data_IF_197381978516
#
_entry.id   IF_197381978516
#
_cell.length_a   1.000
_cell.length_b   1.000
_cell.length_c   1.000
_cell.angle_alpha   90.00
_cell.angle_beta   90.00
_cell.angle_gamma   90.00
#
_symmetry.space_group_name_H-M   'P 1'
#
loop_
_entity.id
_entity.type
_entity.pdbx_description
1 polymer ?
#
# COMPACT_ATOMS: atom_id res chain seq x y z
N UNK A 1 -4.08 1.63 -2.24
CA UNK A 1 -4.56 1.85 -1.28
C UNK A 1 -6.10 2.29 -1.87
N UNK A 2 -5.68 3.58 -2.37
CA UNK A 2 -6.96 4.50 -3.35
C UNK A 2 -7.39 3.96 -4.21
N UNK A 3 -6.88 3.20 -4.93
CA UNK A 3 -7.14 2.71 -5.95
C UNK A 3 -8.27 1.63 -6.17
N UNK A 4 -7.90 0.60 -5.25
CA UNK A 4 -8.33 -0.23 -4.16
C UNK A 4 -9.85 0.04 -3.54
N UNK A 5 -10.03 0.89 -3.20
CA UNK A 5 -10.93 1.53 -2.76
C UNK A 5 -12.12 2.67 -3.40
N UNK A 6 -11.77 2.94 -4.55
CA UNK A 6 -12.38 3.84 -5.52
C UNK A 6 -12.57 2.60 -6.86
N UNK A 7 -11.81 1.73 -7.20
CA UNK A 7 -11.83 1.05 -8.53
C UNK A 7 -12.28 -0.61 -8.04
N UNK A 8 -12.45 -1.17 -6.77
CA UNK A 8 -13.22 -1.94 -6.58
C UNK A 8 -11.84 -3.29 -6.39
N UNK A 9 -11.80 -4.46 -5.54
CA UNK A 9 -10.91 -5.51 -5.72
C UNK A 9 -10.22 -5.71 -6.81
N UNK A 10 -10.53 -6.15 -8.37
CA UNK A 10 -10.41 -6.88 -9.08
C UNK A 10 -9.45 -5.31 -10.07
N UNK A 11 -10.25 -4.35 -9.86
CA UNK A 11 -9.60 -3.41 -11.00
C UNK A 11 -8.65 -3.06 -10.47
N UNK A 12 -8.66 -2.68 -8.71
CA UNK A 12 -7.36 -2.00 -8.21
C UNK A 12 -6.56 -2.86 -8.43
N UNK A 13 -6.81 -4.27 -7.85
CA UNK A 13 -5.24 -5.06 -7.93
C UNK A 13 -4.81 -4.70 -9.56
N UNK A 14 -5.59 -5.20 -10.33
CA UNK A 14 -5.11 -5.12 -11.98
C UNK A 14 -4.68 -3.35 -12.14
N UNK A 15 -4.74 -2.31 -11.40
CA UNK A 15 -4.10 -0.82 -11.53
C UNK A 15 -3.15 -1.07 -11.32
N UNK A 16 -2.58 -1.94 -9.42
CA UNK A 16 -1.62 -1.61 -9.34
C UNK A 16 -0.52 -2.92 -10.12
N UNK A 17 -1.21 -4.08 -10.28
CA UNK A 17 -0.46 -4.81 -11.31
C UNK A 17 0.65 -4.14 -12.37
N UNK A 18 -0.32 -3.61 -13.19
CA UNK A 18 0.13 -2.44 -14.45
C UNK A 18 0.92 -1.85 -13.63
N UNK A 19 0.74 -0.80 -12.44
CA UNK A 19 1.93 -0.03 -12.49
C UNK A 19 2.93 -0.85 -12.47
N UNK A 20 3.11 -1.89 -11.21
CA UNK A 20 4.27 -2.63 -11.41
C UNK A 20 5.32 -3.05 -12.29
N UNK A 21 3.73 -3.85 -13.30
CA UNK A 21 4.56 -4.22 -14.60
C UNK A 21 5.49 -2.81 -15.36
N UNK A 22 4.87 -2.00 -15.82
CA UNK A 22 5.51 -0.70 -16.04
C UNK A 22 6.58 -0.21 -15.32
N UNK A 23 6.65 0.07 -14.05
CA UNK A 23 8.03 0.13 -13.55
C UNK A 23 9.11 -0.93 -13.81
N UNK A 24 8.73 -2.35 -13.79
CA UNK A 24 9.43 -3.46 -14.09
C UNK A 24 10.23 -3.15 -15.58
N UNK A 25 9.50 -2.99 -16.55
CA UNK A 25 9.85 -2.89 -17.82
C UNK A 25 11.26 -0.95 -17.87
N UNK A 26 10.89 -0.94 -17.00
CA UNK A 26 11.71 0.53 -17.06
C UNK A 26 11.45 2.00 -17.00
N UNK A 27 10.12 1.65 -16.57
CA UNK A 27 9.99 3.42 -16.73
C UNK A 27 10.10 3.86 -15.39
N UNK A 28 10.21 5.15 -14.79
CA UNK A 28 10.74 5.30 -13.39
C UNK A 28 9.34 5.74 -12.31
N UNK A 29 9.01 5.24 -12.08
CA UNK A 29 7.28 4.68 -11.59
C UNK A 29 7.87 4.26 -10.08
N UNK A 30 9.10 3.77 -9.32
CA UNK A 30 9.03 3.31 -8.51
C UNK A 30 9.75 4.60 -7.36
N UNK A 31 9.75 4.40 -6.35
CA UNK A 31 10.77 5.49 -5.05
C UNK A 31 11.37 6.10 -5.89
N UNK A 32 12.19 7.13 -5.70
CA UNK A 32 12.95 7.99 -6.11
C UNK A 32 13.56 8.25 -7.82
N UNK A 33 11.79 7.55 -8.30
CA UNK A 33 12.23 8.13 -9.32
C UNK A 33 13.14 6.59 -10.38
N UNK A 34 12.88 5.40 -9.82
CA UNK A 34 13.61 4.43 -10.50
C UNK A 34 12.53 3.18 -11.32
N UNK A 35 13.26 2.73 -11.54
CA UNK A 35 12.62 1.37 -12.75
C UNK A 35 13.66 0.25 -12.76
N UNK A 36 13.06 -0.13 -13.55
CA UNK A 36 13.57 -1.71 -14.73
C UNK A 36 13.34 -3.15 -13.75
N UNK A 37 14.06 -4.41 -14.24
CA UNK A 37 14.04 -5.56 -13.34
C UNK A 37 14.88 -5.52 -11.97
N UNK A 38 15.70 -4.62 -12.01
CA UNK A 38 16.29 -5.04 -10.81
C UNK A 38 15.85 -4.42 -9.45
N UNK A 39 15.17 -2.99 -9.41
CA UNK A 39 14.67 -2.77 -8.76
C UNK A 39 13.54 -3.27 -8.38
N UNK A 40 12.58 -3.91 -9.97
CA UNK A 40 11.61 -4.66 -9.43
C UNK A 40 11.71 -5.73 -8.67
N UNK A 41 12.95 -6.74 -9.15
CA UNK A 41 13.00 -7.84 -8.04
C UNK A 41 14.05 -7.88 -6.50
N UNK A 42 14.48 -6.49 -6.09
CA UNK A 42 15.46 -6.54 -5.50
C UNK A 42 14.33 -6.27 -4.02
N UNK A 43 15.23 -5.14 -2.72
CA UNK A 43 14.73 -5.48 -1.89
C UNK A 43 13.09 -4.61 -1.21
N UNK A 44 12.97 -3.81 -2.42
CA UNK A 44 11.46 -3.23 -2.45
C UNK A 44 10.51 -4.42 -2.96
N UNK A 45 10.61 -5.50 -3.62
CA UNK A 45 9.85 -6.31 -4.32
C UNK A 45 8.73 -7.15 -3.57
N UNK A 46 8.85 -7.01 -2.31
CA UNK A 46 7.67 -7.31 -1.39
C UNK A 46 6.58 -6.16 -1.02
N UNK A 47 6.65 -5.23 -0.99
CA UNK A 47 6.36 -3.86 -1.15
C UNK A 47 5.26 -3.76 -2.41
N UNK A 48 6.15 -3.90 -3.54
CA UNK A 48 5.33 -4.42 -4.82
C UNK A 48 4.30 -5.05 -4.67
N UNK A 49 4.64 -6.23 -4.37
CA UNK A 49 3.46 -7.37 -4.31
C UNK A 49 2.70 -7.23 -3.33
N UNK A 50 2.88 -6.36 -2.19
CA UNK A 50 2.16 -5.75 -1.08
C UNK A 50 1.20 -4.97 -1.92
N UNK A 51 1.41 -3.87 -2.94
CA UNK A 51 0.66 -3.15 -3.15
C UNK A 51 -0.50 -3.54 -4.09
N UNK A 52 -0.74 -4.35 -4.46
CA UNK A 52 -1.32 -5.51 -5.46
C UNK A 52 -2.61 -6.09 -4.00
N UNK A 53 -1.71 -6.73 -3.37
CA UNK A 53 -2.82 -7.70 -2.38
C UNK A 53 -3.41 -6.17 -1.63
N UNK A 54 -2.93 -5.32 -0.68
CA UNK A 54 -3.80 -4.46 -0.16
C UNK A 54 -4.90 -3.86 -1.07
N UNK A 55 -4.41 -3.35 -2.46
CA UNK A 55 -5.76 -3.00 -3.64
C UNK A 55 -6.34 -3.85 -3.46
N UNK A 56 -6.65 -5.04 -3.73
CA UNK A 56 -7.70 -6.31 -3.30
C UNK A 56 -8.20 -6.20 -2.43
N UNK A 57 -7.62 -6.42 -1.16
CA UNK A 57 -8.05 -6.71 0.08
C UNK A 57 -8.83 -5.02 0.27
N UNK A 58 -8.19 -4.18 0.29
CA UNK A 58 -9.37 -2.35 0.21
C UNK A 58 -10.30 -2.24 -0.40
N UNK A 59 -10.37 -3.09 -1.77
CA UNK A 59 -11.13 -2.66 -2.75
C UNK A 59 -12.13 -4.06 -2.22
N UNK A 60 -12.15 -4.87 -1.89
CA UNK A 60 -13.15 -6.01 -1.55
C UNK A 60 -14.11 -5.21 -0.09
N UNK A 61 -13.15 -4.34 0.81
CA UNK A 61 -13.82 -3.61 1.93
C UNK A 61 -14.59 -2.81 1.74
N UNK A 62 -14.27 -1.91 0.70
CA UNK A 62 -15.45 -1.10 -0.29
C UNK A 62 -16.46 -1.05 -0.67
N UNK A 63 -15.92 -2.52 -1.65
CA UNK A 63 -17.41 -3.61 -2.20
C UNK A 63 -18.28 -3.72 -1.33
N UNK A 64 -18.20 -3.72 0.06
CA UNK A 64 -18.98 -3.96 1.07
C UNK A 64 -19.03 -2.69 2.05
N UNK A 65 -18.79 -1.69 1.39
CA UNK A 65 -19.32 -0.48 1.69
C UNK A 65 -18.54 0.33 2.96
N UNK A 66 -17.72 -0.24 3.37
CA UNK A 66 -16.76 0.34 4.22
C UNK A 66 -16.05 1.50 4.07
N UNK A 67 -15.78 2.39 1.98
CA UNK A 67 -15.46 3.36 1.99
C UNK A 67 -16.61 4.76 2.42
N UNK A 68 -17.90 4.43 2.74
CA UNK A 68 -18.92 5.19 2.74
C UNK A 68 -18.57 5.90 4.32
N UNK A 69 -17.74 5.65 5.00
CA UNK A 69 -17.89 5.79 6.66
C UNK A 69 -16.96 6.40 7.21
N UNK A 70 -16.00 7.25 7.89
CA UNK A 70 -14.84 7.26 8.02
C UNK A 70 -14.28 6.38 9.45
N UNK A 71 -15.63 6.19 10.36
CA UNK A 71 -15.37 4.90 11.02
C UNK A 71 -14.98 3.27 10.14
N UNK A 72 -14.88 3.58 9.23
CA UNK A 72 -14.86 2.12 8.43
C UNK A 72 -13.83 1.65 7.20
N UNK A 73 -13.62 3.44 6.94
CA UNK A 73 -12.72 3.69 5.80
C UNK A 73 -11.25 3.39 6.16
N UNK A 74 -11.06 4.29 7.36
CA UNK A 74 -9.95 4.03 8.34
C UNK A 74 -8.98 2.75 8.20
N UNK A 75 -10.07 2.21 9.39
CA UNK A 75 -9.64 0.83 9.77
C UNK A 75 -9.35 0.00 8.09
N UNK A 76 -10.23 0.53 7.13
CA UNK A 76 -9.56 -0.71 5.42
C UNK A 76 -8.42 0.11 5.44
N UNK A 77 -7.87 1.12 5.40
CA UNK A 77 -6.81 1.70 5.10
C UNK A 77 -5.59 1.56 5.67
N UNK A 78 -5.55 1.15 6.84
CA UNK A 78 -4.72 0.63 7.98
C UNK A 78 -4.50 -0.32 7.65
N UNK A 79 -5.69 -1.64 7.56
CA UNK A 79 -5.45 -2.99 7.30
C UNK A 79 -4.94 -2.88 6.07
N UNK A 80 -5.17 -2.30 5.09
CA UNK A 80 -3.97 -2.41 3.84
C UNK A 80 -2.66 -2.00 3.71
N UNK A 81 -2.30 -0.74 4.79
CA UNK A 81 -0.65 -0.88 5.11
C UNK A 81 -0.25 -1.80 6.17
N UNK A 82 -1.29 -2.66 6.90
CA UNK A 82 -0.38 -3.64 7.72
C UNK A 82 0.25 -4.68 6.37
N UNK A 83 -0.82 -4.96 5.73
CA UNK A 83 -0.44 -6.33 4.49
C UNK A 83 0.89 -5.68 3.53
N UNK A 84 1.05 -4.21 3.92
CA UNK A 84 1.79 -3.98 2.50
C UNK A 84 3.13 -4.13 3.11
N UNK A 85 3.48 -4.00 4.28
CA UNK A 85 4.43 -3.43 5.86
C UNK A 85 4.69 -5.34 6.03
N UNK A 86 3.46 -6.26 6.04
CA UNK A 86 3.51 -7.52 6.59
C UNK A 86 4.59 -8.68 5.19
N UNK A 87 3.75 -8.15 4.09
CA UNK A 87 4.58 -8.94 2.55
C UNK A 87 5.96 -7.91 1.84
N UNK A 88 5.86 -6.57 2.79
CA UNK A 88 7.40 -5.67 2.32
C UNK A 88 8.27 -6.31 3.08
N UNK A 89 8.02 -6.14 4.64
CA UNK A 89 9.15 -6.11 5.80
C UNK A 89 9.94 -7.66 5.57
N UNK A 90 8.64 -9.03 5.41
CA UNK A 90 9.14 -10.14 5.32
C UNK A 90 10.21 -10.22 4.33
N UNK A 91 9.88 -9.63 3.24
CA UNK A 91 10.36 -9.93 2.00
C UNK A 91 12.20 -9.12 2.17
N UNK A 92 11.44 -8.32 2.77
CA UNK A 92 13.17 -6.88 3.17
C UNK A 92 14.23 -7.89 3.82
N UNK A 93 13.49 -8.80 4.80
CA UNK A 93 14.27 -9.16 5.68
C UNK A 93 15.03 -10.91 5.21
N UNK A 94 14.48 -11.25 4.14
CA UNK A 94 14.58 -12.63 3.50
C UNK A 94 15.92 -11.93 2.74
N UNK A 95 15.78 -11.03 1.75
CA UNK A 95 16.30 -10.32 0.75
C UNK A 95 17.74 -9.90 0.86
N UNK A 96 17.83 -8.73 2.36
CA UNK A 96 18.99 -8.71 2.61
C UNK A 96 19.69 -9.31 4.28
N UNK A 97 19.11 -10.61 4.17
CA UNK A 97 19.60 -11.20 5.57
C UNK A 97 19.36 -10.95 6.56
N UNK A 98 18.12 -10.00 6.91
CA UNK A 98 18.52 -9.49 8.30
C UNK A 98 17.27 -10.01 9.13
N UNK A 99 17.52 -9.64 10.58
CA UNK A 99 16.17 -10.20 11.14
C UNK A 99 15.18 -9.07 11.20
N UNK A 100 13.79 -10.02 11.06
CA UNK A 100 12.21 -8.63 11.46
C UNK A 100 12.85 -7.50 12.42
N UNK A 101 13.04 -7.96 13.26
CA UNK A 101 13.23 -7.08 14.76
C UNK A 101 14.71 -7.05 15.25
N UNK A 102 15.12 -6.45 15.02
CA UNK A 102 16.59 -6.29 16.14
C UNK A 102 17.01 -5.45 17.50
N UNK A 103 17.68 -5.33 17.99
CA UNK A 103 17.97 -4.74 19.50
C UNK A 103 18.24 -2.86 18.87
N UNK A 104 17.70 -2.31 19.86
CA UNK A 104 18.14 -1.05 19.85
C UNK A 104 19.22 -0.12 19.29
N UNK A 105 19.16 0.33 18.03
CA UNK A 105 20.55 0.34 17.42
C UNK A 105 21.01 -0.76 16.09
N UNK A 106 20.43 -1.69 16.55
CA UNK A 106 20.51 -2.45 15.22
C UNK A 106 19.75 -2.53 13.79
N UNK A 107 19.94 -3.02 12.59
CA UNK A 107 19.86 -2.83 11.51
C UNK A 107 18.80 -3.89 11.64
N UNK A 108 17.10 -3.73 11.06
CA UNK A 108 16.39 -5.05 10.89
C UNK A 108 15.34 -4.42 9.80
N UNK A 109 14.95 -5.36 9.39
CA UNK A 109 13.40 -5.29 8.64
C UNK A 109 12.44 -3.90 8.96
N UNK A 110 12.37 -4.23 10.26
CA UNK A 110 11.27 -2.93 10.46
C UNK A 110 12.04 -1.53 10.39
N UNK A 111 13.37 -1.60 11.43
CA UNK A 111 13.78 -0.26 11.45
C UNK A 111 14.40 0.55 10.05
N UNK A 112 14.15 -0.48 8.94
CA UNK A 112 14.91 0.06 7.97
C UNK A 112 13.76 0.33 6.70
N UNK A 113 12.82 -0.48 6.67
CA UNK A 113 11.72 -0.37 5.72
C UNK A 113 10.38 -0.08 6.33
N UNK A 114 10.11 -0.27 7.39
CA UNK A 114 8.83 0.40 8.51
C UNK A 114 9.29 1.62 8.94
N UNK A 115 9.59 1.41 10.15
CA UNK A 115 9.64 2.53 10.67
C UNK A 115 9.90 4.38 10.10
N UNK A 116 10.84 3.95 9.32
CA UNK A 116 10.79 5.71 8.70
C UNK A 116 9.44 5.98 7.79
N UNK A 117 8.47 5.30 7.31
CA UNK A 117 7.88 5.18 6.64
C UNK A 117 6.20 5.74 7.81
N UNK A 118 5.98 5.36 8.56
CA UNK A 118 5.02 4.68 9.71
C UNK A 118 4.15 6.32 9.50
N UNK A 119 5.13 7.79 9.89
CA UNK A 119 4.45 8.35 10.67
C UNK A 119 3.87 9.01 9.13
N UNK A 120 4.57 9.54 8.18
CA UNK A 120 4.03 9.57 7.01
C UNK A 120 2.76 8.60 5.83
N UNK A 121 2.67 7.33 6.21
CA UNK A 121 1.84 6.19 5.98
C UNK A 121 0.42 6.04 6.63
N UNK A 122 0.73 6.93 8.31
CA UNK A 122 -0.86 6.97 8.79
C UNK A 122 -0.95 8.24 8.34
N UNK A 123 -0.65 9.67 8.16
CA UNK A 123 -1.39 10.58 8.00
C UNK A 123 -1.81 10.36 6.43
N UNK A 124 -1.30 9.56 4.96
CA UNK A 124 -1.87 9.21 4.14
C UNK A 124 -2.64 8.59 4.20
N UNK A 125 -2.96 7.60 5.22
CA UNK A 125 -3.83 6.52 5.44
C UNK A 125 -5.42 7.41 6.10
N UNK A 126 -4.97 8.42 6.68
CA UNK A 126 -6.39 9.03 7.62
C UNK A 126 -6.63 10.05 6.29
N UNK A 127 -5.68 10.48 5.46
CA UNK A 127 -6.57 11.54 4.62
C UNK A 127 -6.99 10.54 3.51
N UNK A 128 -6.37 9.37 3.19
CA UNK A 128 -7.14 8.51 2.22
C UNK A 128 -8.56 7.84 2.63
N UNK A 129 -8.44 7.22 4.19
CA UNK A 129 -9.83 7.19 4.26
C UNK A 129 -10.88 8.59 4.67
N UNK A 130 -10.32 9.42 4.89
CA UNK A 130 -11.18 10.79 4.39
C UNK A 130 -12.13 10.99 3.63
N UNK A 131 -10.84 11.11 2.76
CA UNK A 131 -11.25 11.35 0.75
C UNK A 131 -12.54 10.31 0.27
N UNK A 132 -12.81 9.52 0.72
CA UNK A 132 -13.59 8.59 0.13
C UNK A 132 -15.19 8.55 0.85
N UNK A 133 -15.16 8.88 1.78
CA UNK A 133 -16.70 9.33 2.35
C UNK A 133 -16.50 10.64 2.30
N UNK A 134 -16.16 11.44 1.97
CA UNK A 134 -16.30 12.62 1.07
C UNK A 134 -17.00 12.69 0.24
N UNK A 135 -15.96 11.97 -0.85
CA UNK A 135 -16.25 12.04 -2.52
C UNK A 135 -18.39 11.60 -2.20
N UNK A 136 -18.28 10.76 -1.53
CA UNK A 136 -20.00 9.86 -1.48
C UNK A 136 -20.50 10.40 -0.96
N UNK A 137 -20.37 11.79 0.07
CA UNK A 137 -21.68 12.89 0.42
C UNK A 137 -21.61 13.71 -0.72
N UNK A 138 -20.47 13.99 -1.93
CA UNK A 138 -20.52 15.17 -3.02
C UNK A 138 -21.43 14.33 -3.79
N UNK A 139 -21.70 13.18 -3.94
CA UNK A 139 -22.44 12.54 -5.02
C UNK A 139 -23.72 12.16 -4.59
N UNK A 140 -24.34 11.79 -3.19
CA UNK A 140 -25.49 12.15 -2.59
C UNK A 140 -26.11 13.39 -2.31
N UNK A 141 -25.73 14.37 -2.39
CA UNK A 141 -26.07 15.69 -2.28
C UNK A 141 -26.70 16.19 -3.69
N UNK A 142 -25.45 15.76 -4.57
CA UNK A 142 -25.96 16.30 -6.36
C UNK A 142 -27.09 15.36 -6.73
N UNK A 143 -27.89 14.43 -6.03
CA UNK A 143 -29.11 13.63 -6.78
C UNK A 143 -30.36 14.04 -6.05
#
# INVERSE_FOLDING_TARGET
>A
LLAGGVLGANRGAMSMGLYVALGAIGLPFYAEGTGGWTAATGATAGYLVGFIVAAFVVGKMAEHGQDRKLSTSIPAFLAGTLIIYGIGAGWLAYDLGLPLTGAAGEPSAISLGVAPFLVGDVLKALLAGAMLPAAWRFIEDGR
#
